data_IF_817303904579
#
_entry.id   IF_817303904579
#
_cell.length_a   1.000
_cell.length_b   1.000
_cell.length_c   1.000
_cell.angle_alpha   90.00
_cell.angle_beta   90.00
_cell.angle_gamma   90.00
#
_symmetry.space_group_name_H-M   'P 1'
#
loop_
_entity.id
_entity.type
_entity.pdbx_description
1 polymer ?
#
# COMPACT_ATOMS: atom_id res chain seq x y z
N UNK A 1 -8.85 16.42 4.77
CA UNK A 1 -8.57 18.22 5.25
C UNK A 1 -7.48 18.61 4.94
N UNK A 2 -5.93 17.71 4.40
CA UNK A 2 -4.76 18.28 4.28
C UNK A 2 -4.70 19.03 2.79
N UNK A 3 -5.41 18.88 1.76
CA UNK A 3 -5.23 19.19 0.64
C UNK A 3 -5.13 21.08 0.20
N UNK A 4 -6.70 21.67 0.84
CA UNK A 4 -6.97 22.78 0.47
C UNK A 4 -5.79 23.52 1.29
N UNK A 5 -4.69 23.18 2.28
CA UNK A 5 -3.65 24.16 2.79
C UNK A 5 -2.48 24.26 1.85
N UNK A 6 -2.38 22.76 1.39
CA UNK A 6 -1.24 23.16 0.55
C UNK A 6 -1.26 24.24 -0.71
N UNK A 7 -2.60 24.09 -1.14
CA UNK A 7 -3.08 24.79 -2.36
C UNK A 7 -2.75 26.45 -2.48
N UNK A 8 -3.54 26.41 -0.73
CA UNK A 8 -3.64 28.19 -0.11
C UNK A 8 -1.83 28.91 -0.04
N UNK A 9 -1.08 27.65 0.58
CA UNK A 9 0.32 28.08 0.91
C UNK A 9 1.15 28.37 -0.88
N UNK A 10 0.77 27.57 -1.93
CA UNK A 10 1.65 27.21 -3.12
C UNK A 10 0.97 28.58 -3.88
N UNK A 11 -0.40 28.83 -3.67
CA UNK A 11 -1.48 30.77 -4.31
C UNK A 11 -0.39 31.77 -3.71
N UNK A 12 -0.29 31.43 -2.59
CA UNK A 12 0.34 33.17 -1.70
C UNK A 12 1.62 33.35 -1.82
N UNK A 13 2.88 31.55 -1.77
CA UNK A 13 4.18 32.00 -2.19
C UNK A 13 4.36 31.94 -3.87
N UNK A 14 3.58 31.91 -4.85
CA UNK A 14 3.42 31.89 -5.77
C UNK A 14 3.14 33.73 -6.39
N UNK A 15 2.48 33.83 -5.59
CA UNK A 15 2.09 35.56 -5.57
C UNK A 15 3.49 36.90 -4.83
N UNK A 16 3.67 36.31 -3.66
CA UNK A 16 5.14 36.85 -3.11
C UNK A 16 6.09 36.98 -4.54
N UNK A 17 6.65 35.65 -5.12
CA UNK A 17 7.34 35.93 -5.82
C UNK A 17 6.83 36.38 -7.08
N UNK A 18 6.22 36.43 -7.81
CA UNK A 18 5.53 37.67 -9.01
C UNK A 18 5.93 38.83 -8.57
N UNK A 19 5.40 39.31 -7.06
CA UNK A 19 5.99 40.52 -6.63
C UNK A 19 6.85 41.21 -6.32
N UNK A 20 7.78 39.87 -6.25
CA UNK A 20 9.77 40.45 -5.49
C UNK A 20 10.37 40.42 -7.24
N UNK A 21 9.59 39.17 -8.62
CA UNK A 21 10.39 39.96 -9.42
C UNK A 21 10.26 40.74 -10.28
N UNK A 22 8.21 41.50 -10.22
CA UNK A 22 7.98 42.54 -10.98
C UNK A 22 8.53 44.11 -9.88
N UNK A 23 9.33 43.74 -8.67
CA UNK A 23 9.78 44.61 -7.87
C UNK A 23 11.09 45.18 -8.32
N UNK A 24 11.95 44.04 -8.98
CA UNK A 24 13.41 44.28 -9.23
C UNK A 24 13.90 44.13 -10.99
N UNK A 25 12.72 44.07 -11.73
CA UNK A 25 13.04 44.36 -13.04
C UNK A 25 14.46 45.23 -13.74
N UNK A 26 14.74 44.86 -14.57
CA UNK A 26 16.42 43.96 -15.23
C UNK A 26 17.42 45.40 -15.00
N UNK A 27 18.41 44.42 -15.16
CA UNK A 27 19.78 46.09 -14.28
C UNK A 27 20.00 47.10 -15.10
N UNK A 28 19.06 48.36 -14.75
CA UNK A 28 20.11 49.71 -15.25
C UNK A 28 21.02 49.99 -14.33
N UNK A 29 22.02 49.98 -14.58
CA UNK A 29 23.39 50.63 -14.13
C UNK A 29 23.26 51.38 -12.80
N UNK A 30 23.95 50.61 -11.33
CA UNK A 30 23.94 51.12 -10.05
C UNK A 30 25.11 51.15 -9.80
N UNK A 31 25.85 52.24 -9.37
CA UNK A 31 26.67 52.93 -9.33
C UNK A 31 27.39 52.98 -7.55
N UNK A 32 27.51 52.02 -7.14
CA UNK A 32 28.39 52.00 -6.04
C UNK A 32 28.37 50.59 -5.29
N UNK A 33 30.00 50.10 -4.70
CA UNK A 33 30.20 49.27 -3.93
C UNK A 33 28.93 48.52 -2.73
N UNK A 34 28.58 49.47 -1.94
CA UNK A 34 27.69 49.07 -1.23
C UNK A 34 26.41 48.70 -1.87
N UNK A 35 26.03 49.37 -2.87
CA UNK A 35 25.04 49.05 -3.59
C UNK A 35 25.00 47.57 -4.20
N UNK A 36 25.97 47.17 -4.51
CA UNK A 36 26.64 46.17 -5.49
C UNK A 36 26.69 44.81 -4.09
N UNK A 37 26.86 44.90 -3.17
CA UNK A 37 27.08 43.93 -1.84
C UNK A 37 25.72 43.82 -1.51
N UNK A 38 24.75 44.80 -1.40
CA UNK A 38 22.87 44.43 -1.00
C UNK A 38 22.15 44.07 -2.17
N UNK A 39 23.16 44.34 -3.56
CA UNK A 39 21.89 43.66 -4.37
C UNK A 39 22.69 41.79 -4.64
N UNK A 40 24.08 41.41 -4.26
CA UNK A 40 24.28 40.10 -4.52
C UNK A 40 23.92 39.38 -2.79
N UNK A 41 23.28 40.16 -1.89
CA UNK A 41 22.81 39.90 -0.80
C UNK A 41 21.47 39.31 -0.79
N UNK A 42 20.59 40.21 -1.98
CA UNK A 42 19.44 40.11 -2.05
C UNK A 42 19.11 38.91 -3.15
N UNK A 43 20.36 38.74 -4.21
CA UNK A 43 20.12 37.54 -5.24
C UNK A 43 20.66 36.81 -4.63
N UNK A 44 21.20 36.05 -3.35
CA UNK A 44 21.34 34.97 -2.66
C UNK A 44 20.33 34.57 -1.64
N UNK A 45 19.48 35.53 -1.26
CA UNK A 45 18.37 35.27 -0.56
C UNK A 45 17.21 35.07 -1.89
N UNK A 46 16.48 34.98 -2.81
CA UNK A 46 16.19 34.71 -3.57
C UNK A 46 16.43 33.52 -4.40
N UNK A 47 17.56 33.30 -4.52
CA UNK A 47 18.14 31.70 -5.06
C UNK A 47 18.24 30.81 -3.92
N UNK A 48 17.87 30.91 -2.21
CA UNK A 48 17.79 30.12 -1.48
C UNK A 48 16.33 29.99 -1.28
N UNK A 49 15.42 30.74 -1.83
CA UNK A 49 14.38 30.74 -1.36
C UNK A 49 13.51 29.51 -2.52
N UNK A 50 14.09 30.14 -4.28
CA UNK A 50 13.64 28.99 -5.14
C UNK A 50 14.58 27.85 -4.55
N UNK A 51 15.23 27.26 -4.21
CA UNK A 51 15.93 25.78 -3.33
C UNK A 51 14.92 25.17 -2.96
N UNK A 52 14.21 26.15 -1.63
CA UNK A 52 13.64 25.67 -0.22
C UNK A 52 12.15 25.28 -0.82
N UNK A 53 11.63 26.54 -1.83
CA UNK A 53 10.24 26.19 -2.74
C UNK A 53 10.42 24.87 -3.66
N UNK A 54 11.81 24.78 -4.08
CA UNK A 54 11.49 23.60 -5.43
C UNK A 54 11.50 21.72 -4.23
N UNK A 55 12.11 22.07 -3.45
CA UNK A 55 12.70 21.50 -2.25
C UNK A 55 11.24 20.71 -1.99
N UNK A 56 10.23 21.99 -1.21
CA UNK A 56 9.14 22.17 -0.50
C UNK A 56 7.62 21.34 -1.69
N UNK A 57 8.40 21.43 -2.89
CA UNK A 57 7.27 21.28 -4.10
C UNK A 57 7.91 19.53 -4.15
N UNK A 58 8.64 19.44 -4.76
CA UNK A 58 8.89 17.65 -4.40
C UNK A 58 8.75 17.21 -3.43
N UNK A 59 8.56 17.88 -2.68
CA UNK A 59 8.21 16.41 -1.41
C UNK A 59 6.73 16.59 -1.13
N UNK A 60 5.97 17.72 -1.58
CA UNK A 60 4.41 17.47 -1.64
C UNK A 60 3.97 16.82 -3.11
N UNK A 61 4.61 16.84 -4.48
CA UNK A 61 4.89 15.56 -5.42
C UNK A 61 4.99 14.04 -5.35
N UNK A 62 5.89 14.21 -4.27
CA UNK A 62 6.66 12.93 -4.03
C UNK A 62 5.00 12.43 -2.63
N UNK A 63 4.75 13.00 -2.00
CA UNK A 63 3.67 12.79 -1.24
C UNK A 63 2.04 12.45 -2.20
N UNK A 64 1.90 12.57 -3.06
CA UNK A 64 0.92 12.53 -4.00
C UNK A 64 1.28 11.88 -4.97
N UNK A 65 2.09 11.48 -5.43
CA UNK A 65 2.67 10.29 -6.51
C UNK A 65 2.69 9.03 -5.10
N UNK A 66 3.04 8.96 -4.15
CA UNK A 66 2.32 7.67 -3.10
C UNK A 66 1.45 7.55 -2.74
N UNK A 67 0.60 8.39 -3.37
CA UNK A 67 -0.76 7.92 -3.04
C UNK A 67 -2.05 7.57 -4.20
N UNK A 68 -1.41 7.86 -5.29
CA UNK A 68 -2.32 6.84 -6.63
C UNK A 68 -1.61 5.20 -6.38
N UNK A 69 -0.94 5.05 -6.15
CA UNK A 69 -0.72 3.34 -5.77
C UNK A 69 -1.97 2.71 -4.52
N UNK A 70 -1.74 3.40 -3.63
CA UNK A 70 -2.91 3.04 -2.37
C UNK A 70 -4.05 2.90 -3.00
N UNK A 71 -4.54 4.28 -3.52
CA UNK A 71 -5.88 4.86 -4.55
C UNK A 71 -5.54 3.40 -5.21
N UNK A 72 -5.60 3.21 -6.22
CA UNK A 72 -5.46 2.17 -7.27
C UNK A 72 -5.47 0.58 -6.42
N UNK A 73 -4.85 -0.21 -5.59
CA UNK A 73 -5.35 -1.29 -5.26
C UNK A 73 -6.31 -1.02 -4.03
N UNK A 74 -6.36 -0.12 -3.57
CA UNK A 74 -8.14 0.05 -2.70
C UNK A 74 -9.23 0.00 -4.02
N UNK A 75 -9.10 0.35 -5.22
CA UNK A 75 -10.05 0.46 -6.21
C UNK A 75 -10.43 -0.94 -6.63
N UNK A 76 -9.38 -1.60 -6.92
CA UNK A 76 -9.67 -2.96 -7.32
C UNK A 76 -10.02 -3.81 -5.97
N UNK A 77 -9.90 -3.65 -5.19
CA UNK A 77 -10.67 -4.29 -4.08
C UNK A 77 -12.17 -5.03 -4.29
N UNK A 78 -12.32 -5.96 -4.48
CA UNK A 78 -13.68 -6.54 -4.32
C UNK A 78 -15.09 -5.87 -3.49
N UNK A 79 -15.64 -5.06 -3.60
CA UNK A 79 -16.72 -5.09 -2.33
C UNK A 79 -17.23 -5.94 -1.87
N UNK A 80 -17.42 -6.14 -0.31
CA UNK A 80 -17.89 -7.19 0.76
C UNK A 80 -18.74 -6.79 1.28
N UNK A 81 -19.86 -7.16 0.75
CA UNK A 81 -21.50 -6.58 1.76
C UNK A 81 -21.43 -7.28 3.17
N UNK A 82 -21.12 -7.98 3.44
CA UNK A 82 -21.45 -8.89 4.49
C UNK A 82 -20.70 -8.65 5.64
N UNK A 83 -20.15 -7.47 6.31
CA UNK A 83 -19.96 -6.71 7.70
C UNK A 83 -20.48 -5.57 8.30
N UNK A 84 -21.80 -5.47 8.72
CA UNK A 84 -22.17 -4.26 8.91
C UNK A 84 -20.94 -4.12 10.01
N UNK A 85 -20.02 -3.30 10.22
CA UNK A 85 -18.93 -2.74 11.29
C UNK A 85 -19.39 -2.37 12.08
N UNK A 86 -20.05 -2.96 13.53
CA UNK A 86 -20.82 -1.76 14.58
C UNK A 86 -19.95 -1.58 15.15
N UNK A 87 -19.93 -0.27 16.02
CA UNK A 87 -19.26 0.59 16.78
C UNK A 87 -18.72 -0.34 17.90
N UNK A 88 -18.67 -1.32 18.27
CA UNK A 88 -18.36 -2.25 19.34
C UNK A 88 -16.71 -3.26 18.86
N UNK A 89 -16.53 -3.06 17.23
CA UNK A 89 -15.75 -4.44 16.44
C UNK A 89 -14.97 -3.72 16.85
N UNK A 90 -14.01 -5.02 17.46
CA UNK A 90 -12.77 -4.94 17.61
C UNK A 90 -11.53 -4.34 16.64
N UNK A 91 -10.87 -3.78 16.74
CA UNK A 91 -9.51 -3.29 15.76
C UNK A 91 -8.71 -4.31 14.72
N UNK A 92 -8.45 -5.51 14.87
CA UNK A 92 -8.44 -6.94 14.48
C UNK A 92 -9.37 -7.42 13.53
N UNK A 93 -10.61 -6.97 13.78
CA UNK A 93 -11.39 -7.38 12.90
C UNK A 93 -12.53 -6.84 12.03
N UNK A 94 -12.02 -5.59 12.16
CA UNK A 94 -12.16 -4.09 11.46
C UNK A 94 -11.40 -4.37 10.26
N UNK A 95 -10.00 -4.77 10.83
CA UNK A 95 -8.82 -5.11 10.39
C UNK A 95 -8.63 -6.07 8.98
N UNK A 96 -9.77 -7.37 9.44
CA UNK A 96 -10.03 -8.29 8.80
C UNK A 96 -10.82 -8.06 7.82
N UNK A 97 -12.38 -7.11 7.69
CA UNK A 97 -13.19 -7.26 7.47
C UNK A 97 -12.99 -5.92 5.87
N UNK A 98 -11.89 -5.22 6.68
CA UNK A 98 -12.10 -4.00 5.30
C UNK A 98 -10.53 -4.08 4.60
N UNK A 99 -9.84 -5.24 5.02
CA UNK A 99 -8.58 -5.48 4.28
C UNK A 99 -8.13 -6.73 4.13
N UNK A 100 -8.28 -7.74 4.79
CA UNK A 100 -7.91 -8.99 5.07
C UNK A 100 -8.78 -10.02 4.01
N UNK A 101 -10.01 -9.88 3.99
CA UNK A 101 -10.87 -10.37 3.00
C UNK A 101 -10.97 -10.08 2.13
N UNK A 102 -11.16 -8.65 1.67
CA UNK A 102 -10.95 -8.21 0.00
C UNK A 102 -9.69 -8.58 -0.48
N UNK A 103 -8.58 -8.14 0.16
CA UNK A 103 -7.45 -8.72 -0.60
C UNK A 103 -7.80 -10.29 -1.09
N UNK A 104 -8.15 -11.58 0.16
CA UNK A 104 -8.01 -12.50 -0.09
C UNK A 104 -8.76 -12.97 -1.56
N UNK A 105 -10.03 -12.08 -1.27
CA UNK A 105 -11.15 -12.19 -2.60
C UNK A 105 -10.31 -12.17 -3.62
N UNK A 106 -9.46 -10.73 -4.10
CA UNK A 106 -8.76 -10.17 -4.95
C UNK A 106 -7.85 -11.19 -5.72
N UNK A 107 -7.11 -11.95 -4.32
CA UNK A 107 -6.04 -12.90 -4.86
C UNK A 107 -6.36 -14.15 -4.98
N UNK A 108 -7.75 -14.98 -5.24
CA UNK A 108 -8.53 -15.86 -5.13
C UNK A 108 -7.70 -16.75 -6.20
N UNK A 109 -7.47 -16.70 -7.56
CA UNK A 109 -6.68 -17.26 -8.46
C UNK A 109 -4.99 -17.82 -8.39
N UNK A 110 -4.79 -16.46 -8.16
CA UNK A 110 -3.44 -16.50 -7.85
C UNK A 110 -3.49 -17.46 -6.45
N UNK A 111 -4.36 -17.67 -5.44
CA UNK A 111 -3.80 -18.18 -4.51
C UNK A 111 -3.97 -19.84 -4.79
N UNK A 112 -5.11 -20.09 -5.50
CA UNK A 112 -5.26 -21.16 -5.80
C UNK A 112 -4.33 -22.09 -6.96
N UNK A 113 -3.59 -21.42 -7.66
CA UNK A 113 -2.28 -21.81 -8.62
C UNK A 113 -1.15 -22.01 -7.80
N UNK A 114 -0.89 -21.21 -6.62
CA UNK A 114 0.42 -21.13 -5.58
C UNK A 114 -0.24 -22.77 -5.04
N UNK A 115 -1.32 -22.94 -4.37
CA UNK A 115 -1.48 -23.97 -3.76
C UNK A 115 -1.33 -25.49 -4.62
N UNK A 116 -2.09 -25.16 -6.21
CA UNK A 116 -1.87 -26.38 -7.32
C UNK A 116 -0.18 -26.76 -7.08
N UNK A 117 0.76 -25.50 -7.65
CA UNK A 117 2.00 -25.73 -7.44
C UNK A 117 2.59 -26.58 -6.21
N UNK A 118 2.19 -25.68 -5.10
CA UNK A 118 2.24 -26.75 -3.92
C UNK A 118 2.23 -28.44 -3.59
N UNK A 119 1.06 -28.73 -4.06
CA UNK A 119 0.87 -30.26 -4.20
C UNK A 119 1.34 -30.39 -5.14
N UNK A 120 2.05 -30.34 -6.60
CA UNK A 120 2.89 -30.78 -7.23
C UNK A 120 4.11 -31.29 -6.89
N UNK A 121 4.86 -29.80 -5.58
CA UNK A 121 5.86 -29.74 -5.37
C UNK A 121 6.41 -31.28 -4.18
N UNK A 122 5.04 -31.92 -3.62
CA UNK A 122 4.73 -32.85 -2.49
C UNK A 122 4.54 -33.76 -3.43
N UNK A 123 4.70 -34.36 -4.02
CA UNK A 123 4.60 -35.44 -5.27
C UNK A 123 3.10 -36.04 -5.62
N UNK A 124 2.13 -34.74 -5.52
CA UNK A 124 0.88 -35.13 -5.19
C UNK A 124 -0.05 -35.81 -4.64
N UNK A 125 0.54 -36.21 -3.51
CA UNK A 125 -0.14 -36.87 -2.32
C UNK A 125 -1.75 -36.31 -1.85
N UNK A 126 -1.74 -35.28 -2.27
CA UNK A 126 -3.03 -34.92 -2.15
C UNK A 126 -4.32 -35.51 -2.59
N UNK A 127 -4.13 -35.84 -4.19
CA UNK A 127 -5.21 -36.87 -4.71
C UNK A 127 -5.06 -37.73 -4.12
N UNK A 128 -4.45 -38.88 -3.54
CA UNK A 128 -4.54 -39.76 -2.62
C UNK A 128 -5.36 -39.81 -1.44
N UNK A 129 -5.26 -38.92 -0.60
CA UNK A 129 -6.08 -38.76 0.77
C UNK A 129 -7.91 -38.45 0.12
N UNK A 130 -8.64 -39.20 1.75
CA UNK A 130 -9.89 -39.22 1.55
C UNK A 130 -10.29 -37.69 1.67
N UNK A 131 -11.33 -36.89 1.85
CA UNK A 131 -12.12 -35.66 1.81
C UNK A 131 -11.44 -35.01 3.33
N UNK A 132 -11.73 -35.30 4.33
CA UNK A 132 -11.10 -34.91 5.46
C UNK A 132 -9.68 -35.20 5.91
N UNK A 133 -8.84 -35.86 5.15
CA UNK A 133 -7.48 -35.66 4.90
C UNK A 133 -6.75 -34.56 4.07
N UNK A 134 -7.70 -34.12 3.05
CA UNK A 134 -7.27 -33.28 2.39
C UNK A 134 -7.55 -31.85 3.02
N UNK A 135 -9.00 -31.56 3.91
CA UNK A 135 -8.86 -30.58 4.94
C UNK A 135 -7.87 -30.47 5.83
N UNK A 136 -7.20 -31.30 6.86
CA UNK A 136 -6.32 -31.64 7.19
C UNK A 136 -4.67 -31.11 6.45
N UNK A 137 -4.47 -31.83 5.24
CA UNK A 137 -3.14 -31.50 4.45
C UNK A 137 -3.00 -29.80 4.23
N UNK A 138 -4.36 -29.15 3.69
CA UNK A 138 -4.39 -27.75 3.33
C UNK A 138 -4.01 -27.06 4.74
N UNK A 139 -4.54 -27.29 5.92
CA UNK A 139 -4.05 -26.55 7.12
C UNK A 139 -2.67 -26.95 7.61
N UNK A 140 -2.04 -28.07 7.36
CA UNK A 140 -1.09 -28.51 7.82
C UNK A 140 -0.18 -28.05 7.02
N UNK A 141 -0.26 -27.69 5.50
CA UNK A 141 0.86 -27.30 4.63
C UNK A 141 0.43 -25.64 5.29
N UNK A 142 -0.34 -24.51 5.77
CA UNK A 142 -0.17 -23.46 5.46
C UNK A 142 0.41 -22.91 7.04
N UNK A 143 0.17 -24.48 8.32
CA UNK A 143 0.85 -23.80 9.33
C UNK A 143 2.17 -24.39 9.59
N UNK A 144 2.52 -25.33 9.44
CA UNK A 144 3.75 -26.40 9.36
C UNK A 144 4.98 -26.25 8.50
N UNK A 145 4.54 -25.70 7.35
CA UNK A 145 5.38 -25.49 5.93
C UNK A 145 5.75 -24.29 6.24
N UNK A 146 6.70 -23.59 6.78
CA UNK A 146 7.45 -22.11 7.10
C UNK A 146 7.51 -21.53 5.74
N UNK A 147 8.50 -22.27 4.27
CA UNK A 147 8.63 -21.43 3.31
C UNK A 147 7.41 -21.14 2.60
N UNK A 148 6.30 -22.24 2.19
CA UNK A 148 5.24 -21.72 1.81
C UNK A 148 4.45 -20.70 2.48
N UNK A 149 4.12 -21.05 3.90
CA UNK A 149 3.38 -19.93 4.57
C UNK A 149 4.39 -18.58 5.06
N UNK A 150 5.35 -18.21 4.44
CA UNK A 150 5.96 -16.95 4.21
C UNK A 150 5.80 -16.70 2.72
N UNK A 151 5.27 -17.64 1.55
CA UNK A 151 5.46 -17.09 0.34
C UNK A 151 3.74 -16.37 0.29
N UNK A 152 3.07 -16.81 1.09
CA UNK A 152 1.51 -16.61 1.08
C UNK A 152 1.34 -15.56 1.84
N UNK A 153 2.13 -15.37 3.09
CA UNK A 153 2.08 -14.15 3.24
C UNK A 153 2.59 -13.00 2.96
N UNK A 154 3.99 -13.02 2.27
CA UNK A 154 4.24 -12.19 0.98
C UNK A 154 3.22 -11.84 0.10
N UNK A 155 2.44 -12.57 -0.44
CA UNK A 155 1.32 -12.36 -1.52
C UNK A 155 0.25 -11.13 -0.94
N UNK A 156 0.07 -11.57 0.39
CA UNK A 156 -0.84 -10.48 0.86
C UNK A 156 -0.33 -9.43 1.20
N UNK A 157 0.78 -9.62 1.85
CA UNK A 157 1.13 -8.07 2.42
C UNK A 157 1.49 -7.03 1.18
N UNK A 158 2.01 -7.67 0.39
CA UNK A 158 2.25 -7.13 -0.90
C UNK A 158 0.86 -6.46 -1.83
N UNK A 159 -0.29 -6.52 -1.25
CA UNK A 159 -1.75 -6.09 -1.30
C UNK A 159 -1.71 -4.56 -0.57
N UNK A 160 -1.04 -4.73 0.73
CA UNK A 160 -1.67 -3.80 1.59
C UNK A 160 -0.98 -2.09 0.92
N UNK A 161 -1.79 -1.48 1.45
CA UNK A 161 -1.40 0.34 1.65
C UNK A 161 -0.64 0.71 2.38
N UNK A 162 -0.18 1.84 2.51
CA UNK A 162 1.24 2.21 3.54
C UNK A 162 0.32 2.14 4.67
N UNK A 163 -1.04 2.66 5.16
CA UNK A 163 -1.36 2.95 6.35
C UNK A 163 -1.47 1.75 6.48
N UNK A 164 -2.05 0.51 6.10
CA UNK A 164 -2.85 -0.79 6.34
C UNK A 164 -1.29 -1.34 7.17
N UNK A 165 -0.73 -1.25 6.41
CA UNK A 165 1.06 -1.83 6.44
C UNK A 165 1.39 -1.18 8.40
N UNK A 166 1.10 0.11 8.48
CA UNK A 166 1.63 0.35 9.75
C UNK A 166 0.84 0.14 10.33
N UNK A 167 -0.42 -0.34 10.65
CA UNK A 167 -1.34 -1.01 11.27
C UNK A 167 -1.07 -2.06 11.72
N UNK A 168 -0.25 -2.45 10.77
CA UNK A 168 -0.42 -4.31 10.56
C UNK A 168 1.08 -4.41 11.75
N UNK A 169 2.36 -3.47 11.26
CA UNK A 169 3.36 -4.29 11.90
C UNK A 169 3.03 -3.62 13.52
N UNK A 170 2.01 -2.75 13.84
CA UNK A 170 1.82 -2.69 15.25
C UNK A 170 1.18 -4.07 16.32
N UNK A 171 0.52 -4.77 15.39
CA UNK A 171 0.17 -6.10 15.86
C UNK A 171 0.12 -7.45 14.49
N UNK A 172 1.43 -7.54 14.26
CA UNK A 172 1.68 -8.35 13.41
C UNK A 172 1.80 -9.90 13.47
N UNK A 173 2.02 -10.24 14.77
CA UNK A 173 1.90 -11.36 15.86
C UNK A 173 0.12 -12.25 15.41
N UNK A 174 -0.72 -11.09 15.57
CA UNK A 174 -1.74 -11.21 15.73
C UNK A 174 -2.53 -11.71 14.54
N UNK A 175 -2.54 -10.66 13.41
CA UNK A 175 -2.55 -10.35 11.99
C UNK A 175 -2.47 -11.40 11.19
N UNK A 176 -0.93 -11.72 11.94
CA UNK A 176 0.06 -12.52 10.56
C UNK A 176 -1.46 -14.16 11.48
N UNK A 177 -1.54 -14.79 12.40
CA UNK A 177 -2.55 -16.20 12.70
C UNK A 177 -4.34 -15.57 11.91
N UNK A 178 -4.48 -14.57 12.06
CA UNK A 178 -5.83 -14.15 11.33
C UNK A 178 -5.65 -14.39 9.97
N UNK A 179 -4.67 -13.62 8.99
CA UNK A 179 -4.58 -13.70 8.11
C UNK A 179 -4.48 -15.56 7.50
N UNK A 180 -3.20 -16.46 7.86
CA UNK A 180 -3.26 -17.74 7.55
C UNK A 180 -4.61 -18.41 7.91
N UNK A 181 -5.61 -17.86 8.79
CA UNK A 181 -6.25 -18.86 9.22
C UNK A 181 -7.59 -18.80 8.29
N UNK A 182 -7.86 -17.41 7.78
CA UNK A 182 -8.67 -16.75 6.43
C UNK A 182 -8.28 -17.40 5.26
N UNK A 183 -6.64 -17.23 4.81
CA UNK A 183 -6.44 -18.21 3.96
C UNK A 183 -6.95 -19.64 3.73
N UNK A 184 -6.60 -20.53 4.93
CA UNK A 184 -6.70 -21.82 5.28
C UNK A 184 -8.08 -22.29 4.56
N UNK A 185 -9.05 -21.50 5.79
CA UNK A 185 -10.47 -21.32 5.57
C UNK A 185 -10.82 -21.10 4.02
N UNK A 186 -9.90 -20.31 3.60
CA UNK A 186 -10.87 -19.64 2.03
C UNK A 186 -10.36 -21.39 0.53
N UNK A 187 -9.39 -22.06 1.36
CA UNK A 187 -8.60 -22.80 0.19
C UNK A 187 -9.77 -23.82 0.46
N UNK A 188 -9.39 -24.07 1.95
CA UNK A 188 -10.83 -25.48 1.97
C UNK A 188 -12.20 -24.98 1.53
N UNK A 189 -12.61 -23.46 1.87
CA UNK A 189 -13.96 -23.77 0.76
C UNK A 189 -14.34 -23.71 -0.24
N UNK A 190 -13.15 -24.09 -1.36
CA UNK A 190 -12.94 -24.32 -2.57
C UNK A 190 -12.28 -25.86 -2.37
N UNK A 191 -12.19 -26.55 -2.31
CA UNK A 191 -11.50 -28.17 -2.40
C UNK A 191 -11.64 -28.46 -3.31
N UNK A 192 -12.96 -28.28 -3.74
CA UNK A 192 -13.42 -29.05 -5.01
C UNK A 192 -13.03 -28.53 -6.44
N UNK A 193 -12.07 -27.45 -6.23
CA UNK A 193 -11.04 -26.72 -7.60
C UNK A 193 -9.87 -27.74 -7.48
N UNK A 194 -9.67 -28.32 -6.31
CA UNK A 194 -7.76 -29.01 -6.45
C UNK A 194 -8.68 -30.50 -6.71
N UNK A 195 -9.70 -31.33 -6.76
CA UNK A 195 -10.02 -32.72 -7.61
C UNK A 195 -10.15 -32.26 -8.82
N UNK A 196 -8.88 -33.72 -9.36
CA UNK A 196 -8.58 -33.47 -10.49
C UNK A 196 -9.26 -33.71 -11.42
N UNK A 197 -9.80 -32.40 -12.32
CA UNK A 197 -10.48 -32.64 -14.15
C UNK A 197 -9.42 -33.73 -14.40
N UNK A 198 -8.86 -35.02 -14.60
CA UNK A 198 -8.76 -35.91 -14.96
C UNK A 198 -10.09 -36.48 -16.11
N UNK A 199 -11.18 -35.17 -16.89
CA UNK A 199 -11.99 -35.53 -17.66
C UNK A 199 -11.24 -35.59 -18.88
N UNK A 200 -11.15 -36.45 -19.71
CA UNK A 200 -10.94 -37.03 -20.79
C UNK A 200 -9.61 -37.17 -21.29
#
# INVERSE_FOLDING_TARGET
MYGFSCIRIYRFHKLFFIKLQNAYGSPTAISSSLTQSVYNTLKTKVTTYKIVFKVSLNLIENDLIMNDRDREIKALRPKIVTATVTASTSSGEKFQNETIRPILKLQNDLLIEVFRNYIRKHKNLFYKLNAEKRFAYIENAIQKDIKFRNSLKGILIGQFTKLEYLTYINDSSALNKRMMNLTTERLQSQIQLFETLEVA
#
